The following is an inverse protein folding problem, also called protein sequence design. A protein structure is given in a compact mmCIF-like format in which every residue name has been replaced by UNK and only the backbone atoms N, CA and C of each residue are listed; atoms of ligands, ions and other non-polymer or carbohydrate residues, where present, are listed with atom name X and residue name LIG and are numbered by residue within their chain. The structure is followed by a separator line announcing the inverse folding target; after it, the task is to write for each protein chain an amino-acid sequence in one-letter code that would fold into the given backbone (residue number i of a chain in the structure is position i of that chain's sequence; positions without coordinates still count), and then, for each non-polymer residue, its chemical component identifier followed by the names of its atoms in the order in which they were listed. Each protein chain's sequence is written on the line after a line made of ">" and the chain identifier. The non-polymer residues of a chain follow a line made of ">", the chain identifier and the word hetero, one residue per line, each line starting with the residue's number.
data_IF_775519568622
#
_entry.id   IF_775519568622
#
_cell.length_a   1.000
_cell.length_b   1.000
_cell.length_c   1.000
_cell.angle_alpha   90.00
_cell.angle_beta   90.00
_cell.angle_gamma   90.00
#
_symmetry.space_group_name_H-M   'P 1'
#
loop_
_entity.id
_entity.type
_entity.pdbx_description
1 polymer ?
#
# COMPACT_ATOMS: atom_id res chain seq x y z
N UNK A 1 8.46 -3.48 -6.34
CA UNK A 1 7.88 -3.40 -4.59
C UNK A 1 9.73 -2.65 -3.96
N UNK A 2 9.01 -2.15 -2.89
CA UNK A 2 10.58 -1.20 -2.04
C UNK A 2 10.75 -2.31 -0.82
N UNK A 3 11.41 -2.44 -0.39
CA UNK A 3 11.63 -2.59 1.02
C UNK A 3 11.91 -1.55 1.63
N UNK A 4 11.08 -1.68 2.98
CA UNK A 4 10.62 -0.40 4.07
C UNK A 4 10.43 -0.75 5.46
N UNK A 5 11.15 0.00 6.26
CA UNK A 5 11.04 -0.58 7.41
C UNK A 5 11.71 0.48 8.73
N UNK A 6 11.21 0.87 9.78
CA UNK A 6 11.44 1.80 10.77
C UNK A 6 12.33 0.42 11.53
N UNK A 7 12.02 -0.55 11.96
CA UNK A 7 13.07 -1.79 12.21
C UNK A 7 14.32 -1.66 12.03
N UNK A 8 15.23 -1.32 13.13
CA UNK A 8 17.07 -0.87 13.02
C UNK A 8 17.00 -3.10 12.95
N UNK A 9 16.27 -3.50 13.45
CA UNK A 9 16.44 -5.08 13.60
C UNK A 9 16.45 -6.06 12.48
N UNK A 10 14.95 -5.83 11.77
CA UNK A 10 14.91 -6.25 10.63
C UNK A 10 15.48 -5.99 9.70
N UNK A 11 15.96 -4.56 9.47
CA UNK A 11 17.26 -3.83 8.22
C UNK A 11 18.64 -5.02 8.38
N UNK A 12 19.14 -4.78 10.00
CA UNK A 12 20.27 -5.33 9.63
C UNK A 12 20.23 -6.95 9.80
N UNK A 13 18.47 -7.57 9.94
CA UNK A 13 18.55 -9.07 9.68
C UNK A 13 18.24 -9.13 8.27
N UNK A 14 17.99 -8.06 7.73
CA UNK A 14 17.44 -8.55 5.94
C UNK A 14 19.15 -7.90 5.32
N UNK A 15 20.24 -7.17 5.82
CA UNK A 15 21.32 -7.05 4.94
C UNK A 15 22.39 -7.90 5.14
N UNK A 16 21.89 -8.80 6.21
CA UNK A 16 22.77 -9.92 5.75
C UNK A 16 22.24 -10.96 4.50
N UNK A 17 21.33 -10.72 3.78
CA UNK A 17 21.37 -12.28 2.53
C UNK A 17 21.52 -11.21 1.30
N UNK A 18 21.54 -9.37 1.80
CA UNK A 18 21.67 -8.57 -0.23
C UNK A 18 21.79 -7.32 0.61
N UNK A 19 22.77 -6.48 0.04
CA UNK A 19 22.89 -5.46 -0.20
C UNK A 19 21.84 -4.61 -1.11
N UNK A 20 21.66 -3.55 -0.55
CA UNK A 20 20.37 -2.71 -0.83
C UNK A 20 21.00 -1.31 -1.76
N UNK A 21 20.45 -0.34 -3.21
CA UNK A 21 20.65 0.07 -3.28
C UNK A 21 19.97 1.72 -2.25
N UNK A 22 20.05 2.82 -2.60
CA UNK A 22 19.30 3.53 -1.73
C UNK A 22 18.31 4.41 -2.87
N UNK A 23 17.40 3.21 -3.50
CA UNK A 23 16.37 4.15 -4.21
C UNK A 23 15.18 4.28 -3.43
N UNK A 24 14.33 5.65 -3.10
CA UNK A 24 13.50 6.75 -3.12
C UNK A 24 12.16 5.99 -3.49
N UNK A 25 10.96 6.03 -3.02
CA UNK A 25 10.06 5.76 -4.25
C UNK A 25 9.27 6.88 -3.97
N UNK A 26 8.99 7.72 -5.34
CA UNK A 26 8.83 9.22 -5.31
C UNK A 26 7.88 8.41 -6.50
N UNK A 27 6.30 8.24 -6.80
CA UNK A 27 5.72 7.70 -7.92
C UNK A 27 4.58 9.52 -7.88
N UNK A 28 4.52 9.04 -9.29
CA UNK A 28 3.69 10.62 -9.68
C UNK A 28 2.02 9.56 -10.67
N UNK A 29 1.37 9.89 -10.40
CA UNK A 29 -0.04 10.12 -10.48
C UNK A 29 0.04 11.09 -12.30
N UNK A 30 -0.42 9.98 -13.31
CA UNK A 30 -1.44 10.65 -14.48
C UNK A 30 -2.28 10.38 -14.42
N UNK A 31 -3.19 11.84 -14.18
CA UNK A 31 -4.32 12.04 -14.77
C UNK A 31 -4.65 12.89 -16.10
N UNK A 32 -5.32 12.61 -16.96
CA UNK A 32 -5.55 12.58 -18.33
C UNK A 32 -4.48 13.08 -18.90
N UNK A 33 -3.36 12.90 -18.79
CA UNK A 33 -2.13 13.72 -18.91
C UNK A 33 -1.46 14.62 -18.61
N UNK A 34 -2.00 15.18 -17.51
CA UNK A 34 -1.62 16.02 -16.26
C UNK A 34 -0.98 14.79 -15.10
N UNK A 35 0.09 15.40 -14.92
CA UNK A 35 1.14 14.66 -13.84
C UNK A 35 1.28 15.19 -12.34
N UNK A 36 1.22 14.63 -11.39
CA UNK A 36 1.03 14.93 -9.88
C UNK A 36 1.81 14.23 -9.27
N UNK A 37 2.87 15.08 -8.29
CA UNK A 37 3.39 14.07 -7.06
C UNK A 37 2.93 13.09 -5.88
N UNK A 38 3.25 12.17 -5.39
CA UNK A 38 2.50 11.36 -4.67
C UNK A 38 4.00 11.23 -3.46
N UNK A 39 3.04 11.07 -2.22
CA UNK A 39 2.04 11.13 -1.93
C UNK A 39 1.66 12.76 -1.91
N UNK A 40 0.52 12.67 -1.30
CA UNK A 40 -0.39 14.18 -1.31
C UNK A 40 0.44 15.29 -0.63
N UNK A 41 0.98 16.24 -1.51
CA UNK A 41 2.24 17.01 -1.00
C UNK A 41 2.38 18.57 -1.59
N UNK A 42 3.16 19.07 -1.56
CA UNK A 42 2.88 20.58 -1.91
C UNK A 42 3.30 20.55 -3.09
N UNK A 43 4.00 19.81 -3.68
CA UNK A 43 4.34 19.59 -5.06
C UNK A 43 2.99 18.66 -5.76
N UNK A 44 2.05 18.32 -5.50
CA UNK A 44 0.59 18.12 -5.68
C UNK A 44 0.02 18.91 -5.60
N UNK A 45 -0.21 20.06 -4.89
CA UNK A 45 -1.13 21.20 -4.74
C UNK A 45 -0.48 22.55 -5.32
N UNK A 46 0.79 22.51 -5.34
CA UNK A 46 1.07 23.59 -6.32
C UNK A 46 1.06 23.48 -7.66
N UNK A 47 1.06 22.13 -8.20
CA UNK A 47 0.63 21.59 -9.45
C UNK A 47 -0.83 21.60 -9.56
N UNK A 48 -1.77 21.12 -8.79
CA UNK A 48 -3.19 21.29 -8.69
C UNK A 48 -3.77 23.03 -8.70
N UNK A 49 -3.35 23.48 -7.23
CA UNK A 49 -4.21 24.88 -7.34
C UNK A 49 -3.54 25.75 -7.42
N UNK A 50 -2.37 25.87 -7.87
CA UNK A 50 -1.35 27.14 -8.21
C UNK A 50 -1.00 27.62 -6.78
N UNK A 51 -1.16 26.99 -5.78
CA UNK A 51 -0.52 27.07 -3.80
C UNK A 51 1.05 27.31 -4.03
N UNK A 52 1.29 27.91 -3.44
CA UNK A 52 2.94 28.22 -3.01
C UNK A 52 3.06 27.87 -1.58
N UNK A 53 2.43 28.23 -0.58
CA UNK A 53 2.49 28.20 1.26
C UNK A 53 1.77 26.66 1.12
N UNK A 54 2.26 26.65 2.96
CA UNK A 54 1.22 25.05 3.59
C UNK A 54 0.03 26.01 3.87
N UNK A 55 -0.19 27.25 4.35
CA UNK A 55 -1.34 27.77 4.80
C UNK A 55 -2.09 27.87 3.91
N UNK A 56 -1.94 28.67 2.17
CA UNK A 56 -2.71 27.73 1.23
C UNK A 56 -3.40 26.79 0.78
N UNK A 57 -2.18 25.90 0.58
CA UNK A 57 -3.18 24.67 1.10
C UNK A 57 -4.11 24.01 1.35
N UNK A 58 -3.57 24.21 3.04
CA UNK A 58 -4.53 23.96 4.31
C UNK A 58 -5.94 24.38 4.03
N UNK A 59 -6.16 25.89 3.73
CA UNK A 59 -6.97 26.75 3.15
C UNK A 59 -7.83 25.97 2.15
N UNK A 60 -7.23 25.65 1.62
CA UNK A 60 -7.70 24.77 0.34
C UNK A 60 -8.62 23.88 0.00
N UNK A 61 -7.47 22.75 0.78
CA UNK A 61 -8.27 21.32 1.36
C UNK A 61 -9.18 21.73 2.21
N UNK A 62 -9.51 22.50 3.60
CA UNK A 62 -10.20 22.81 4.02
C UNK A 62 -12.45 23.41 3.43
N UNK A 63 -11.33 24.41 2.83
CA UNK A 63 -12.89 24.67 1.95
C UNK A 63 -13.09 23.54 1.22
N UNK A 64 -12.64 22.73 0.71
CA UNK A 64 -13.45 21.28 -0.21
C UNK A 64 -13.92 20.23 0.38
N UNK A 65 -13.42 19.93 1.67
CA UNK A 65 -13.74 18.94 3.06
C UNK A 65 -14.61 19.65 3.67
N UNK A 66 -15.80 20.75 3.25
CA UNK A 66 -17.02 20.82 3.87
C UNK A 66 -18.24 20.76 3.03
N UNK A 67 -17.77 20.64 2.23
CA UNK A 67 -18.57 20.08 0.86
C UNK A 67 -19.36 18.62 1.66
N UNK A 68 -18.52 17.95 2.59
CA UNK A 68 -19.12 16.80 3.89
C UNK A 68 -19.88 17.31 4.87
N UNK A 69 -21.12 17.53 4.93
CA UNK A 69 -21.75 18.24 6.14
C UNK A 69 -22.18 17.16 7.15
N UNK A 70 -22.04 16.17 6.67
CA UNK A 70 -22.57 14.75 7.59
C UNK A 70 -21.35 13.76 7.74
N UNK A 71 -21.70 12.83 8.85
CA UNK A 71 -20.98 11.26 9.11
C UNK A 71 -21.19 10.57 7.40
N UNK A 72 -19.95 10.23 6.77
CA UNK A 72 -19.89 9.98 5.44
C UNK A 72 -20.30 8.39 5.08
N UNK A 73 -20.95 8.09 4.48
CA UNK A 73 -21.83 7.14 4.58
C UNK A 73 -21.01 6.02 3.45
N UNK A 74 -20.19 6.88 2.48
CA UNK A 74 -19.55 5.84 1.67
C UNK A 74 -18.25 5.86 1.29
N UNK A 75 -17.26 5.67 0.49
CA UNK A 75 -15.59 6.02 0.31
C UNK A 75 -15.41 6.97 -0.25
N UNK A 76 -16.23 7.55 -1.27
CA UNK A 76 -16.35 8.90 -1.97
C UNK A 76 -16.43 10.21 -0.64
N UNK A 77 -18.05 10.27 -0.35
CA UNK A 77 -17.77 10.74 0.66
C UNK A 77 -17.33 10.90 1.95
N UNK A 78 -16.02 10.12 2.31
CA UNK A 78 -14.91 9.78 3.31
C UNK A 78 -13.78 10.54 2.49
N UNK A 79 -12.96 9.91 1.34
CA UNK A 79 -12.16 10.60 0.71
C UNK A 79 -12.43 12.11 0.22
N UNK A 80 -13.92 12.47 0.36
CA UNK A 80 -13.83 13.75 -0.30
C UNK A 80 -13.42 15.04 1.65
N UNK A 81 -13.96 14.46 2.68
CA UNK A 81 -14.30 14.77 3.98
C UNK A 81 -12.55 14.57 4.67
N UNK A 82 -12.03 14.16 4.10
CA UNK A 82 -10.64 13.89 4.22
C UNK A 82 -9.49 14.69 3.41
N UNK A 83 -9.30 15.13 2.38
CA UNK A 83 -9.00 15.65 1.53
C UNK A 83 -9.52 16.82 0.10
N UNK A 84 -10.61 16.57 0.23
CA UNK A 84 -11.18 17.99 -0.65
C UNK A 84 -11.75 16.85 -2.21
N UNK A 85 -12.26 17.57 -2.65
CA UNK A 85 -13.26 16.94 -4.08
C UNK A 85 -11.95 17.20 -5.17
N UNK A 86 -11.21 17.62 -5.11
CA UNK A 86 -10.14 18.13 -6.56
C UNK A 86 -9.21 16.45 -6.58
N UNK A 87 -8.75 16.70 -4.90
CA UNK A 87 -8.00 15.44 -4.77
C UNK A 87 -8.35 14.13 -5.12
N UNK A 88 -9.95 13.58 -4.51
CA UNK A 88 -10.75 12.52 -4.67
C UNK A 88 -10.99 12.37 -6.04
N UNK A 89 -11.19 13.49 -6.83
CA UNK A 89 -11.74 12.84 -8.36
C UNK A 89 -10.42 12.80 -8.85
N UNK A 90 -9.12 13.53 -8.58
CA UNK A 90 -8.10 13.43 -9.61
C UNK A 90 -7.54 12.08 -9.21
N UNK A 91 -7.18 11.53 -8.21
CA UNK A 91 -6.05 10.75 -7.19
C UNK A 91 -6.01 9.79 -6.56
N UNK A 92 -7.52 9.45 -6.44
CA UNK A 92 -7.90 8.50 -5.82
C UNK A 92 -9.08 7.67 -6.50
N UNK A 93 -10.43 8.53 -7.22
CA UNK A 93 -11.21 7.68 -7.72
C UNK A 93 -10.73 6.74 -8.92
N UNK A 94 -10.43 6.61 -9.41
CA UNK A 94 -9.65 6.23 -10.51
C UNK A 94 -8.94 5.05 -10.30
N UNK A 95 -8.42 5.25 -9.49
CA UNK A 95 -7.41 3.94 -8.99
C UNK A 95 -8.24 2.73 -8.14
N UNK A 96 -9.02 3.24 -7.10
CA UNK A 96 -9.96 2.94 -6.20
C UNK A 96 -10.65 1.97 -6.79
N UNK A 97 -11.84 2.79 -7.97
CA UNK A 97 -12.32 1.98 -8.92
C UNK A 97 -11.87 0.72 -9.82
N UNK A 98 -10.45 1.05 -10.07
CA UNK A 98 -9.85 0.23 -11.06
C UNK A 98 -9.62 -1.16 -10.26
N UNK A 99 -9.39 -1.01 -8.50
CA UNK A 99 -8.67 -1.86 -7.90
C UNK A 99 -9.75 -3.01 -7.32
N UNK A 100 -10.95 -2.08 -7.29
CA UNK A 100 -12.19 -2.73 -6.36
C UNK A 100 -12.92 -3.09 -7.60
N UNK A 101 -12.65 -2.51 -9.08
CA UNK A 101 -13.91 -3.01 -9.69
C UNK A 101 -15.40 -2.22 -9.40
N UNK A 102 -15.52 -1.42 -9.02
CA UNK A 102 -17.07 -1.01 -7.96
C UNK A 102 -16.58 0.24 -7.72
N UNK A 103 -17.74 1.03 -8.09
CA UNK A 103 -18.30 2.84 -8.05
C UNK A 103 -17.60 2.98 -6.05
N UNK A 104 -17.16 4.07 -5.95
CA UNK A 104 -16.98 4.54 -4.73
C UNK A 104 -17.39 4.81 -3.72
N UNK A 105 -19.18 5.24 -4.58
CA UNK A 105 -20.11 4.89 -3.65
C UNK A 105 -20.52 4.09 -3.07
N UNK A 106 -20.78 3.03 -4.27
CA UNK A 106 -20.73 1.35 -2.95
C UNK A 106 -19.72 0.89 -2.38
N UNK A 107 -18.47 1.83 -2.30
CA UNK A 107 -17.74 1.08 -1.12
C UNK A 107 -18.31 1.27 0.35
N UNK A 108 -17.33 0.71 1.56
CA UNK A 108 -17.52 1.48 2.97
C UNK A 108 -16.75 2.71 3.15
N UNK A 109 -17.14 3.21 3.62
CA UNK A 109 -16.20 4.41 4.08
C UNK A 109 -15.19 4.11 4.76
N UNK A 110 -15.39 3.22 5.87
CA UNK A 110 -14.06 2.61 6.52
C UNK A 110 -12.64 1.91 6.02
N UNK A 111 -12.86 1.83 4.30
CA UNK A 111 -12.39 1.42 3.56
C UNK A 111 -11.20 2.32 3.61
N UNK A 112 -11.13 4.20 3.91
CA UNK A 112 -10.10 4.85 3.62
C UNK A 112 -10.50 5.08 5.08
N UNK A 113 -9.81 5.05 5.74
CA UNK A 113 -9.26 5.94 7.36
C UNK A 113 -8.61 7.04 7.36
N UNK A 114 -7.73 6.89 6.72
CA UNK A 114 -7.11 8.11 6.41
C UNK A 114 -6.22 8.31 5.52
N UNK A 115 -5.91 9.77 4.87
CA UNK A 115 -5.36 9.56 3.94
C UNK A 115 -4.54 11.00 4.23
N UNK A 116 -2.95 10.34 3.89
CA UNK A 116 -1.59 11.14 4.74
C UNK A 116 -1.22 13.01 3.33
N UNK A 117 -1.88 13.40 3.97
CA UNK A 117 -1.46 15.36 3.40
C UNK A 117 -0.49 15.18 4.34
N UNK A 118 0.82 15.96 3.64
CA UNK A 118 1.92 16.23 3.88
C UNK A 118 1.90 18.02 3.52
N UNK A 119 2.01 19.13 4.07
CA UNK A 119 2.18 20.30 3.92
C UNK A 119 3.68 20.66 3.55
N UNK A 120 4.66 19.99 3.14
CA UNK A 120 5.97 20.39 2.71
C UNK A 120 5.99 19.29 1.43
N UNK A 121 7.22 20.12 0.59
CA UNK A 121 7.77 19.83 -0.43
C UNK A 121 8.55 18.17 -0.21
N UNK A 122 7.97 17.04 -0.23
CA UNK A 122 8.88 16.11 0.00
C UNK A 122 8.04 14.64 -0.95
N UNK A 123 8.64 14.37 -1.78
CA UNK A 123 8.28 13.37 -2.68
C UNK A 123 8.67 11.81 -2.24
N UNK A 124 9.31 11.67 -0.95
CA UNK A 124 9.24 10.42 -0.41
C UNK A 124 8.44 9.92 -0.14
N UNK A 125 7.72 8.83 -0.44
CA UNK A 125 6.87 8.16 -0.43
C UNK A 125 6.32 7.34 1.30
N UNK A 126 7.19 6.68 1.53
CA UNK A 126 7.52 6.30 2.78
C UNK A 126 8.41 7.25 3.64
N UNK A 127 8.56 6.99 5.19
CA UNK A 127 8.59 7.80 6.17
C UNK A 127 9.60 6.60 6.59
N UNK A 128 10.28 5.84 6.13
CA UNK A 128 10.60 5.06 7.00
C UNK A 128 12.67 5.05 6.84
N UNK A 129 13.00 5.18 7.86
CA UNK A 129 14.60 5.17 8.16
C UNK A 129 15.20 4.71 7.17
N UNK A 130 14.65 3.31 7.07
CA UNK A 130 15.51 2.46 6.27
C UNK A 130 14.71 1.76 4.60
N UNK A 131 15.28 2.01 3.78
CA UNK A 131 14.82 1.66 2.39
C UNK A 131 15.70 1.48 1.44
N UNK A 132 15.36 0.92 0.18
CA UNK A 132 15.90 0.37 -0.72
C UNK A 132 15.18 -0.89 -1.70
N UNK A 133 15.69 -1.12 -2.63
CA UNK A 133 15.52 -2.65 -3.66
C UNK A 133 17.06 -3.33 -3.45
N UNK A 134 16.99 -4.87 -3.32
CA UNK A 134 17.79 -5.69 -3.45
C UNK A 134 18.86 -5.59 -4.05
N UNK A 135 20.30 -5.25 -4.37
CA UNK A 135 21.22 -5.49 -5.80
C UNK A 135 20.55 -6.67 -5.79
N UNK A 136 20.47 -7.19 -7.48
CA UNK A 136 20.42 -8.62 -7.34
C UNK A 136 19.11 -9.05 -7.80
N UNK A 137 17.79 -8.43 -7.35
CA UNK A 137 16.70 -8.65 -6.64
C UNK A 137 16.39 -9.38 -5.73
N UNK A 138 14.63 -9.44 -5.31
CA UNK A 138 14.10 -10.05 -4.67
C UNK A 138 14.62 -11.54 -4.61
N UNK A 139 14.98 -12.12 -5.97
CA UNK A 139 14.50 -13.90 -5.84
C UNK A 139 16.17 -14.31 -5.08
N UNK A 140 16.86 -13.61 -5.59
CA UNK A 140 18.53 -14.16 -4.91
C UNK A 140 18.01 -13.94 -3.94
N UNK A 141 17.77 -12.56 -3.05
CA UNK A 141 18.07 -12.16 -1.67
C UNK A 141 17.41 -13.54 -0.64
N UNK A 142 15.58 -13.49 -1.32
CA UNK A 142 15.06 -14.97 -0.74
C UNK A 142 15.98 -16.53 -0.95
N UNK A 143 16.37 -16.19 -1.73
CA UNK A 143 17.41 -17.46 -2.18
C UNK A 143 17.97 -17.71 -0.98
N UNK A 144 19.39 -16.65 -0.84
CA UNK A 144 20.47 -16.76 0.10
C UNK A 144 19.61 -16.42 1.76
N UNK A 145 18.39 -16.45 1.94
CA UNK A 145 17.46 -16.50 2.95
C UNK A 145 17.15 -17.67 3.21
N UNK A 146 17.20 -18.93 2.18
CA UNK A 146 16.59 -20.16 2.62
C UNK A 146 17.83 -20.78 1.91
N UNK A 147 19.09 -20.69 2.33
CA UNK A 147 20.52 -21.40 1.84
C UNK A 147 20.50 -22.25 3.34
N UNK A 148 20.39 -23.31 2.92
CA UNK A 148 20.50 -24.45 3.76
C UNK A 148 18.90 -25.13 4.27
N UNK A 149 18.03 -24.73 3.97
CA UNK A 149 16.38 -24.92 4.09
C UNK A 149 16.07 -25.83 2.99
N UNK A 150 15.46 -26.62 2.94
CA UNK A 150 14.83 -27.26 1.45
C UNK A 150 13.47 -26.60 1.11
N UNK A 151 13.48 -26.67 -0.18
CA UNK A 151 12.31 -25.61 -0.49
C UNK A 151 12.00 -26.94 -1.61
N UNK A 152 10.87 -27.07 -2.11
CA UNK A 152 9.92 -27.94 -2.53
C UNK A 152 8.86 -26.95 -3.48
N UNK A 153 9.07 -26.78 -4.84
CA UNK A 153 8.58 -25.85 -5.60
C UNK A 153 7.19 -26.86 -6.25
N UNK A 154 6.25 -25.85 -7.21
CA UNK A 154 5.71 -27.02 -7.91
C UNK A 154 4.53 -27.53 -7.13
N UNK A 155 4.13 -27.39 -5.27
CA UNK A 155 3.90 -28.35 -4.25
C UNK A 155 2.78 -27.76 -3.70
N UNK A 156 1.13 -28.21 -3.90
CA UNK A 156 0.33 -27.47 -3.30
C UNK A 156 0.34 -28.56 -1.90
N UNK A 157 -0.03 -27.95 -0.48
CA UNK A 157 0.04 -28.09 0.48
C UNK A 157 -0.96 -28.64 0.92
N UNK A 158 -2.03 -28.11 0.32
CA UNK A 158 -3.74 -29.00 0.58
C UNK A 158 -3.34 -30.24 0.08
N UNK A 159 -2.91 -30.15 -1.33
CA UNK A 159 -3.20 -31.86 -1.93
C UNK A 159 -2.46 -32.99 -1.19
N UNK A 160 -1.35 -32.56 -0.61
CA UNK A 160 -0.28 -33.29 -0.29
C UNK A 160 -0.21 -33.35 1.51
N UNK A 161 -1.18 -32.94 1.86
CA UNK A 161 -1.27 -32.47 3.49
C UNK A 161 -0.85 -33.55 4.36
N UNK A 162 -1.26 -34.61 4.04
CA UNK A 162 -0.62 -35.77 4.94
C UNK A 162 0.84 -36.08 5.04
N UNK A 163 0.79 -35.84 3.77
CA UNK A 163 2.36 -36.61 3.51
C UNK A 163 3.63 -35.28 3.92
N UNK A 164 3.15 -33.98 3.95
CA UNK A 164 3.85 -32.87 4.07
C UNK A 164 4.08 -32.71 5.78
N UNK A 165 2.47 -32.36 6.34
CA UNK A 165 2.73 -32.63 8.05
C UNK A 165 3.14 -33.78 8.90
N UNK A 166 3.75 -34.74 8.17
CA UNK A 166 4.57 -36.04 8.42
C UNK A 166 5.81 -35.47 8.70
N UNK A 167 6.47 -34.45 8.12
CA UNK A 167 7.72 -33.82 7.96
C UNK A 167 8.31 -32.87 8.74
N UNK A 168 7.45 -32.26 9.73
CA UNK A 168 7.87 -31.06 10.73
C UNK A 168 6.71 -31.51 11.98
N UNK A 169 6.97 -31.19 12.96
CA UNK A 169 5.97 -31.00 14.18
C UNK A 169 5.69 -29.73 14.48
N UNK A 170 6.10 -29.03 13.60
CA UNK A 170 4.89 -27.94 13.46
C UNK A 170 4.55 -26.74 12.06
N UNK A 171 3.62 -26.78 11.93
CA UNK A 171 3.15 -26.20 10.51
C UNK A 171 2.79 -24.26 10.58
N UNK A 172 3.04 -23.94 9.45
CA UNK A 172 3.30 -22.34 9.37
C UNK A 172 2.79 -22.37 7.95
N UNK A 173 1.35 -22.75 7.79
CA UNK A 173 0.59 -22.45 6.51
C UNK A 173 0.25 -20.90 6.25
N UNK A 174 0.54 -20.61 5.08
CA UNK A 174 0.27 -19.10 4.71
C UNK A 174 -0.38 -19.00 3.80
N UNK A 175 -1.36 -20.24 3.29
CA UNK A 175 -2.50 -20.02 2.59
C UNK A 175 -3.61 -19.40 2.75
N UNK A 176 -5.01 -18.95 1.82
CA UNK A 176 -6.24 -18.90 2.75
C UNK A 176 -6.38 -20.04 3.11
N UNK A 177 -6.89 -19.10 4.63
CA UNK A 177 -7.27 -19.88 5.87
C UNK A 177 -8.06 -20.46 5.34
N UNK A 178 -9.74 -20.46 4.46
CA UNK A 178 -10.95 -20.84 4.46
C UNK A 178 -10.90 -22.20 3.56
N UNK A 179 -9.60 -21.98 2.65
CA UNK A 179 -9.14 -23.50 1.89
C UNK A 179 -8.32 -24.62 3.18
N UNK A 180 -8.10 -23.88 4.27
CA UNK A 180 -7.07 -24.97 4.51
C UNK A 180 -8.36 -25.75 5.47
N UNK A 181 -9.23 -25.07 5.78
CA UNK A 181 -10.73 -25.67 6.36
C UNK A 181 -11.63 -26.39 5.47
N UNK A 182 -11.18 -26.50 4.53
CA UNK A 182 -12.34 -27.23 3.29
C UNK A 182 -13.34 -26.31 2.96
N UNK A 183 -13.42 -24.84 3.23
CA UNK A 183 -14.34 -24.10 3.46
C UNK A 183 -15.91 -24.47 4.39
N UNK A 184 -15.38 -24.94 5.13
CA UNK A 184 -16.95 -25.56 6.21
C UNK A 184 -17.36 -24.69 6.65
N UNK A 185 -17.13 -23.54 6.59
CA UNK A 185 -17.73 -22.54 7.38
C UNK A 185 -18.07 -21.07 5.79
N UNK A 186 -17.92 -22.05 4.48
CA UNK A 186 -17.62 -20.54 3.62
C UNK A 186 -16.90 -20.34 2.71
N UNK A 187 -16.83 -19.58 1.89
CA UNK A 187 -15.29 -18.61 1.56
C UNK A 187 -15.18 -17.48 1.90
N UNK A 188 -14.10 -17.01 2.10
CA UNK A 188 -13.80 -15.55 2.75
C UNK A 188 -13.43 -14.16 1.34
N UNK A 189 -14.25 -13.50 1.75
CA UNK A 189 -13.96 -12.63 0.84
C UNK A 189 -12.85 -11.51 0.71
N UNK A 190 -11.88 -11.21 -0.35
CA UNK A 190 -10.73 -11.11 -0.01
C UNK A 190 -10.42 -9.67 -0.79
#
# INVERSE_FOLDING_TARGET
>A
HIFHTNNKKVWNYITQFAEFNRFTNSPVANYKGELYSLPFNMYTFNKMWGVVTPEEAAAKIEEQRREITHEPQNLEEQAISLVGRDIYEKLIKGYTEKQWGRDCKDLPAFIIKRLPVRLTFDNNYFNALYQGIPIGGYTKMIANLLDGIEVRLNTDYLENKDALDALADKIVYTGPIDAYFDYKLGTLEY
#
